data_IF_886071658078
#
_entry.id   IF_886071658078
#
_cell.length_a   1.000
_cell.length_b   1.000
_cell.length_c   1.000
_cell.angle_alpha   90.00
_cell.angle_beta   90.00
_cell.angle_gamma   90.00
#
_symmetry.space_group_name_H-M   'P 1'
#
loop_
_entity.id
_entity.type
_entity.pdbx_description
1 polymer ?
#
# COMPACT_ATOMS: atom_id res chain seq x y z
N UNK A 1 15.81 24.98 -16.52
CA UNK A 1 15.12 23.60 -15.42
C UNK A 1 15.43 22.32 -15.59
N UNK A 2 16.89 22.15 -16.14
CA UNK A 2 17.64 21.13 -16.67
C UNK A 2 18.56 19.99 -15.75
N UNK A 3 18.89 20.92 -14.37
CA UNK A 3 20.44 20.34 -13.77
C UNK A 3 19.70 19.49 -12.57
N UNK A 4 18.53 19.23 -12.03
CA UNK A 4 17.97 18.13 -11.78
C UNK A 4 17.40 16.86 -12.13
N UNK A 5 17.28 17.00 -14.09
CA UNK A 5 16.87 15.86 -14.22
C UNK A 5 17.90 15.32 -14.98
N UNK A 6 18.91 15.61 -15.52
CA UNK A 6 20.25 15.09 -15.82
C UNK A 6 21.08 13.83 -15.14
N UNK A 7 19.93 13.39 -14.02
CA UNK A 7 20.80 12.46 -13.27
C UNK A 7 19.50 11.92 -12.82
N UNK A 8 18.89 10.60 -13.93
CA UNK A 8 17.79 9.51 -13.89
C UNK A 8 17.93 8.63 -12.65
N UNK A 9 19.09 8.55 -12.96
CA UNK A 9 19.45 7.33 -11.32
C UNK A 9 19.89 7.45 -10.31
N UNK A 10 18.70 8.03 -9.64
CA UNK A 10 19.12 8.19 -7.68
C UNK A 10 18.93 6.80 -7.71
N UNK A 11 20.31 6.44 -7.18
CA UNK A 11 20.71 5.01 -6.32
C UNK A 11 20.72 5.23 -4.67
N UNK A 12 19.71 4.74 -4.29
CA UNK A 12 19.80 5.06 -2.48
C UNK A 12 19.61 3.93 -1.83
N UNK A 13 20.96 3.77 -1.30
CA UNK A 13 21.60 2.21 -0.45
C UNK A 13 20.97 2.92 0.88
N UNK A 14 20.06 1.93 1.69
CA UNK A 14 19.93 2.33 3.10
C UNK A 14 19.99 0.47 3.42
N UNK A 15 20.40 1.18 4.87
CA UNK A 15 20.83 -0.01 6.03
C UNK A 15 19.84 -0.21 6.40
N UNK A 16 19.11 -1.27 7.14
CA UNK A 16 17.63 -1.45 8.09
C UNK A 16 17.84 -1.87 9.21
N UNK A 17 17.34 -1.31 9.70
CA UNK A 17 17.29 -2.09 11.82
C UNK A 17 15.68 -2.20 11.35
N UNK A 18 15.50 -3.61 12.05
CA UNK A 18 14.17 -4.11 12.02
C UNK A 18 13.81 -4.28 13.32
N UNK A 19 12.46 -3.58 13.98
CA UNK A 19 11.71 -4.10 15.42
C UNK A 19 10.85 -5.14 15.20
N UNK A 20 10.61 -5.41 16.25
CA UNK A 20 9.79 -6.53 16.54
C UNK A 20 9.08 -6.98 17.62
N UNK A 21 7.92 -6.89 18.19
CA UNK A 21 7.24 -7.50 19.31
C UNK A 21 8.07 -8.90 19.96
N UNK A 22 8.84 -9.06 21.16
CA UNK A 22 9.31 -10.02 22.18
C UNK A 22 7.96 -10.90 22.33
N UNK A 23 8.24 -12.43 22.80
CA UNK A 23 6.98 -13.14 23.18
C UNK A 23 7.02 -12.46 24.53
N UNK A 24 8.09 -11.80 25.45
CA UNK A 24 7.37 -10.83 26.32
C UNK A 24 6.10 -9.78 26.26
N UNK A 25 6.01 -9.05 25.24
CA UNK A 25 5.58 -8.04 24.77
C UNK A 25 4.10 -8.83 24.43
N UNK A 26 3.87 -9.64 23.67
CA UNK A 26 2.36 -10.43 23.51
C UNK A 26 2.07 -11.06 25.02
N UNK A 27 3.49 -11.73 25.41
CA UNK A 27 1.95 -12.10 27.03
C UNK A 27 1.96 -11.20 27.85
N UNK A 28 2.83 -9.96 28.19
CA UNK A 28 2.39 -8.62 28.47
C UNK A 28 0.91 -7.94 28.47
N UNK A 29 0.75 -7.84 26.78
CA UNK A 29 -0.62 -7.93 26.30
C UNK A 29 -1.76 -8.56 26.35
N UNK A 30 -1.48 -9.60 26.32
CA UNK A 30 -2.38 -10.89 26.58
C UNK A 30 -2.82 -10.47 27.93
N UNK A 31 -1.84 -10.43 28.81
CA UNK A 31 -2.58 -10.08 30.57
C UNK A 31 -2.42 -8.87 31.43
N UNK A 32 -2.51 -8.35 30.52
CA UNK A 32 -2.62 -6.65 30.85
C UNK A 32 -4.21 -6.43 30.78
N UNK A 33 -5.52 -7.10 30.70
CA UNK A 33 -6.51 -7.29 30.88
C UNK A 33 -6.90 -8.38 31.56
N UNK A 34 -7.23 -8.60 32.81
CA UNK A 34 -7.23 -10.33 33.32
C UNK A 34 -8.96 -10.13 33.53
N UNK A 35 -9.63 -8.92 33.56
CA UNK A 35 -11.06 -9.23 33.53
C UNK A 35 -11.59 -10.07 32.84
N UNK A 36 -11.63 -9.79 31.58
CA UNK A 36 -12.09 -10.87 30.63
C UNK A 36 -12.09 -12.23 30.66
N UNK A 37 -10.58 -12.32 30.93
CA UNK A 37 -10.30 -14.05 31.31
C UNK A 37 -11.05 -14.44 32.56
N UNK A 38 -10.96 -13.83 33.28
CA UNK A 38 -11.96 -14.50 34.24
C UNK A 38 -13.06 -14.42 34.72
N UNK A 39 -14.19 -13.40 33.50
CA UNK A 39 -15.46 -13.61 33.35
C UNK A 39 -15.91 -14.90 32.22
N UNK A 40 -14.90 -15.35 31.23
CA UNK A 40 -15.17 -15.61 30.73
C UNK A 40 -14.95 -17.11 31.14
N UNK A 41 -13.98 -17.24 32.10
CA UNK A 41 -13.52 -18.80 32.60
C UNK A 41 -14.37 -18.85 33.85
N UNK A 42 -15.19 -18.07 34.40
CA UNK A 42 -16.51 -18.59 35.42
C UNK A 42 -17.76 -18.39 35.08
N UNK A 43 -17.91 -17.80 33.69
CA UNK A 43 -19.07 -18.50 32.81
C UNK A 43 -18.69 -19.79 32.31
N UNK A 44 -17.81 -20.40 31.68
CA UNK A 44 -17.21 -21.62 31.28
C UNK A 44 -17.90 -22.48 32.04
N UNK A 45 -16.73 -22.17 33.52
CA UNK A 45 -16.88 -23.25 34.86
C UNK A 45 -18.33 -22.83 35.26
N UNK A 46 -19.44 -22.45 35.07
CA UNK A 46 -20.82 -22.50 35.92
C UNK A 46 -21.69 -22.97 34.29
N UNK A 47 -21.15 -22.97 32.98
CA UNK A 47 -21.67 -23.66 32.16
C UNK A 47 -21.53 -25.11 32.24
N UNK A 48 -20.89 -25.25 32.42
CA UNK A 48 -20.10 -27.28 32.55
C UNK A 48 -20.50 -27.52 33.86
N UNK A 49 -20.07 -26.94 34.66
CA UNK A 49 -20.89 -27.54 36.29
C UNK A 49 -22.32 -27.78 36.16
N UNK A 50 -23.05 -27.13 35.53
CA UNK A 50 -24.89 -26.73 35.56
C UNK A 50 -25.27 -28.32 34.56
N UNK A 51 -24.21 -28.42 33.60
CA UNK A 51 -24.43 -29.38 32.53
C UNK A 51 -24.66 -30.87 33.64
N UNK A 52 -23.04 -30.87 34.06
CA UNK A 52 -22.64 -32.19 34.88
C UNK A 52 -23.59 -32.37 35.97
N UNK A 53 -24.05 -31.38 36.99
CA UNK A 53 -25.00 -31.47 37.83
C UNK A 53 -26.55 -31.84 37.58
N UNK A 54 -26.67 -31.51 36.28
CA UNK A 54 -27.99 -32.38 35.40
C UNK A 54 -27.71 -33.48 34.85
N UNK A 55 -26.80 -33.94 34.30
CA UNK A 55 -26.37 -35.36 34.39
C UNK A 55 -26.54 -36.32 34.99
N UNK A 56 -25.62 -35.93 36.02
CA UNK A 56 -25.43 -37.07 37.44
C UNK A 56 -27.03 -36.90 38.26
N UNK A 57 -27.30 -35.83 37.91
CA UNK A 57 -29.34 -36.16 38.87
C UNK A 57 -30.11 -36.16 37.79
N UNK A 58 -29.64 -36.68 36.59
CA UNK A 58 -30.67 -37.28 35.50
C UNK A 58 -30.89 -38.50 35.32
N UNK A 59 -29.45 -39.01 35.75
CA UNK A 59 -29.02 -41.07 35.39
C UNK A 59 -28.46 -40.91 36.71
N UNK A 60 -28.64 -40.44 37.56
CA UNK A 60 -28.74 -41.22 38.90
C UNK A 60 -27.30 -41.85 38.97
N UNK A 61 -26.20 -41.15 38.87
CA UNK A 61 -24.92 -41.69 38.75
C UNK A 61 -23.83 -41.47 39.95
N UNK A 62 -23.77 -42.56 40.74
CA UNK A 62 -23.05 -42.27 41.51
C UNK A 62 -21.03 -41.22 40.98
N UNK A 63 -20.86 -40.23 41.51
CA UNK A 63 -20.13 -39.41 40.87
C UNK A 63 -18.94 -38.68 41.83
N UNK A 64 -17.68 -38.99 41.38
CA UNK A 64 -16.75 -38.44 42.24
C UNK A 64 -16.87 -36.86 41.94
N UNK A 65 -17.66 -36.10 42.50
CA UNK A 65 -17.48 -34.77 42.64
C UNK A 65 -16.11 -33.90 42.67
N UNK A 66 -14.93 -34.10 43.62
CA UNK A 66 -14.08 -33.44 43.60
C UNK A 66 -13.52 -33.75 42.37
N UNK A 67 -13.45 -34.66 42.03
CA UNK A 67 -12.40 -35.12 40.41
C UNK A 67 -13.10 -34.11 39.68
N UNK A 68 -14.36 -34.37 39.41
CA UNK A 68 -14.93 -33.26 38.10
C UNK A 68 -14.97 -32.11 38.26
N UNK A 69 -15.02 -31.32 39.52
CA UNK A 69 -14.83 -30.45 39.83
C UNK A 69 -13.39 -29.59 39.27
N UNK A 70 -12.41 -30.56 39.81
CA UNK A 70 -11.02 -30.05 39.19
C UNK A 70 -10.61 -29.93 37.86
N UNK A 71 -11.12 -31.11 37.20
CA UNK A 71 -11.18 -31.50 35.62
C UNK A 71 -12.25 -29.99 34.73
N UNK A 72 -13.47 -29.63 35.70
CA UNK A 72 -14.11 -28.95 34.95
C UNK A 72 -13.73 -27.30 34.71
N UNK A 73 -12.70 -27.27 36.38
CA UNK A 73 -12.00 -25.54 36.76
C UNK A 73 -10.87 -25.72 35.74
N UNK A 74 -10.08 -26.92 35.68
CA UNK A 74 -9.18 -26.74 34.53
C UNK A 74 -9.33 -26.73 33.22
N UNK A 75 -10.49 -27.15 32.53
CA UNK A 75 -11.03 -27.13 30.87
C UNK A 75 -11.10 -25.57 30.73
N UNK A 76 -12.12 -24.48 32.00
CA UNK A 76 -12.45 -23.20 32.01
C UNK A 76 -11.40 -22.29 31.84
N UNK A 77 -10.74 -22.46 32.72
CA UNK A 77 -9.22 -21.89 32.62
C UNK A 77 -8.40 -21.99 30.94
N UNK A 78 -8.41 -23.51 30.65
CA UNK A 78 -7.68 -23.28 28.98
C UNK A 78 -8.58 -23.07 28.20
N UNK A 79 -10.08 -23.39 28.40
CA UNK A 79 -10.90 -22.56 27.33
C UNK A 79 -10.77 -21.03 27.12
N UNK A 80 -11.05 -20.20 28.55
CA UNK A 80 -10.52 -18.70 28.61
C UNK A 80 -9.18 -18.55 28.10
N UNK A 81 -8.00 -19.01 28.34
CA UNK A 81 -7.04 -18.92 27.73
C UNK A 81 -6.87 -18.68 25.74
N UNK A 82 -7.98 -19.81 25.40
CA UNK A 82 -8.02 -19.97 24.06
C UNK A 82 -8.33 -18.49 23.39
N UNK A 83 -9.80 -18.56 23.93
CA UNK A 83 -10.81 -17.59 23.66
C UNK A 83 -10.00 -16.06 23.67
N UNK A 84 -9.33 -16.16 24.91
CA UNK A 84 -8.70 -14.42 25.13
C UNK A 84 -7.35 -14.92 23.84
N UNK A 85 -6.79 -15.39 23.55
CA UNK A 85 -5.88 -15.73 22.39
C UNK A 85 -6.16 -15.35 21.33
N UNK A 86 -7.41 -16.62 21.01
CA UNK A 86 -8.09 -15.96 19.54
C UNK A 86 -8.38 -14.63 19.79
N UNK A 87 -9.28 -13.72 20.86
CA UNK A 87 -9.43 -12.28 20.75
C UNK A 87 -8.57 -11.55 20.70
N UNK A 88 -7.47 -11.83 21.31
CA UNK A 88 -6.08 -11.21 21.26
C UNK A 88 -4.98 -10.76 19.62
N UNK A 89 -5.45 -12.19 18.19
CA UNK A 89 -5.03 -12.17 17.51
C UNK A 89 -5.50 -11.68 16.46
N UNK A 90 -6.74 -11.80 17.35
CA UNK A 90 -8.35 -10.90 15.99
C UNK A 90 -8.36 -9.38 16.49
N UNK A 91 -7.33 -9.45 17.33
CA UNK A 91 -7.87 -7.78 17.67
C UNK A 91 -7.27 -6.91 16.49
N UNK A 92 -8.20 -5.46 16.19
CA UNK A 92 -8.25 -4.60 15.45
C UNK A 92 -7.11 -3.55 15.72
N UNK A 93 -6.05 -3.18 15.45
CA UNK A 93 -5.20 -2.06 15.99
C UNK A 93 -5.83 -0.95 15.33
N UNK A 94 -6.07 -0.17 15.77
CA UNK A 94 -6.91 1.45 15.68
C UNK A 94 -6.19 2.06 14.27
N UNK A 95 -7.25 2.52 13.76
CA UNK A 95 -7.00 3.45 12.40
C UNK A 95 -6.52 2.08 11.04
N UNK A 96 -6.56 1.29 11.60
CA UNK A 96 -6.58 0.00 10.35
C UNK A 96 -7.68 -0.83 10.19
N UNK A 97 -8.51 -0.05 10.53
CA UNK A 97 -9.65 -0.97 10.44
C UNK A 97 -10.45 -1.76 8.57
N UNK A 98 -10.80 -0.70 8.13
CA UNK A 98 -10.61 -0.73 6.66
C UNK A 98 -9.79 -1.51 5.84
N UNK A 99 -8.67 -2.42 6.59
CA UNK A 99 -7.17 -2.94 5.62
C UNK A 99 -8.06 -4.49 5.60
N UNK A 100 -7.10 -5.62 4.74
CA UNK A 100 -7.73 -6.82 4.87
C UNK A 100 -7.24 -7.17 6.16
N UNK A 101 -7.89 -8.74 6.84
CA UNK A 101 -7.66 -9.07 8.35
C UNK A 101 -6.57 -9.63 8.13
N UNK A 102 -5.88 -9.81 7.06
CA UNK A 102 -3.78 -10.55 7.23
C UNK A 102 -3.55 -9.69 7.08
N UNK A 103 -3.52 -7.75 6.37
CA UNK A 103 -2.76 -7.17 7.14
C UNK A 103 -2.52 -6.34 8.59
N UNK A 104 -3.90 -6.68 8.76
CA UNK A 104 -4.31 -6.18 10.19
C UNK A 104 -3.41 -7.00 10.87
N UNK A 105 -3.44 -8.37 11.06
CA UNK A 105 -2.65 -9.30 11.97
C UNK A 105 -1.21 -9.01 11.43
N UNK A 106 -0.88 -8.53 10.41
CA UNK A 106 0.67 -8.26 10.31
C UNK A 106 1.19 -7.29 11.64
N UNK A 107 0.49 -6.04 10.93
CA UNK A 107 0.49 -4.96 12.42
C UNK A 107 0.18 -5.19 13.73
N UNK A 108 -0.55 -6.15 13.71
CA UNK A 108 -0.57 -6.22 15.28
C UNK A 108 0.46 -7.30 15.92
N UNK A 109 0.73 -8.53 15.27
CA UNK A 109 1.52 -9.53 15.43
C UNK A 109 3.02 -8.52 15.86
N UNK A 110 3.37 -8.32 14.20
CA UNK A 110 4.85 -6.93 14.65
C UNK A 110 6.19 -8.00 14.59
N UNK A 111 5.54 -9.63 14.12
CA UNK A 111 6.66 -10.41 13.82
C UNK A 111 8.00 -10.07 12.94
N UNK A 112 9.15 -10.63 12.64
CA UNK A 112 10.57 -10.43 11.76
C UNK A 112 10.12 -9.94 10.86
N UNK A 113 10.72 -8.83 10.22
CA UNK A 113 10.54 -8.04 9.19
C UNK A 113 8.89 -7.56 8.53
N UNK A 114 8.13 -7.36 9.63
CA UNK A 114 6.77 -7.00 9.47
C UNK A 114 6.43 -5.80 9.00
N UNK A 115 7.24 -4.36 9.44
CA UNK A 115 7.27 -3.58 8.19
C UNK A 115 6.98 -3.40 6.82
N UNK A 116 7.83 -4.52 6.65
CA UNK A 116 8.03 -4.45 4.91
C UNK A 116 6.79 -5.55 4.29
N UNK A 117 6.39 -6.55 5.27
CA UNK A 117 5.07 -7.41 5.03
C UNK A 117 3.87 -6.81 4.96
N UNK A 118 3.91 -6.17 5.85
CA UNK A 118 2.57 -4.55 6.30
C UNK A 118 2.40 -3.72 4.86
N UNK A 119 3.77 -3.30 4.73
CA UNK A 119 4.02 -2.21 3.29
C UNK A 119 3.65 -3.11 2.32
N UNK A 120 4.03 -4.11 1.57
CA UNK A 120 3.83 -4.90 0.80
C UNK A 120 2.07 -5.35 0.94
N UNK A 121 1.92 -6.23 1.51
CA UNK A 121 0.53 -6.69 1.78
C UNK A 121 -0.48 -5.25 1.73
N UNK A 122 -0.53 -4.34 2.35
CA UNK A 122 -1.15 -2.94 1.90
C UNK A 122 -1.29 -1.94 0.45
N UNK A 123 0.13 -2.33 0.08
CA UNK A 123 0.46 -1.77 -1.34
C UNK A 123 -0.13 -2.66 -2.39
N UNK A 124 -0.16 -3.95 -2.56
CA UNK A 124 -0.75 -4.95 -3.57
C UNK A 124 -2.17 -4.58 -2.99
N UNK A 125 -2.72 -4.71 -2.25
CA UNK A 125 -4.20 -4.78 -1.90
C UNK A 125 -5.07 -2.89 -2.37
N UNK A 126 -4.02 -1.87 -2.30
CA UNK A 126 -4.59 -1.20 -2.54
C UNK A 126 -4.89 -0.54 -4.76
N UNK A 127 -3.43 -1.15 -4.69
CA UNK A 127 -2.82 -0.39 -5.62
C UNK A 127 -3.67 -1.82 -7.10
N UNK A 128 -3.98 -3.28 -6.96
CA UNK A 128 -4.63 -4.12 -7.53
C UNK A 128 -6.16 -3.30 -8.41
N UNK A 129 -6.46 -2.71 -7.93
CA UNK A 129 -7.82 -2.44 -8.42
C UNK A 129 -7.71 -1.49 -9.20
N UNK A 130 -6.67 0.00 -9.24
CA UNK A 130 -5.96 0.82 -10.09
C UNK A 130 -5.29 0.32 -11.38
N UNK A 131 -4.45 -0.62 -11.09
CA UNK A 131 -3.69 -1.14 -12.02
C UNK A 131 -4.53 -1.88 -13.19
N UNK A 132 -5.61 -2.93 -12.32
CA UNK A 132 -6.89 -3.67 -13.78
C UNK A 132 -7.36 -2.37 -14.42
N UNK A 133 -7.56 -1.00 -14.17
CA UNK A 133 -8.41 -0.09 -14.55
C UNK A 133 -7.61 0.42 -15.43
N UNK A 134 -6.51 0.70 -15.79
CA UNK A 134 -5.20 0.87 -16.28
C UNK A 134 -4.83 0.26 -17.54
N UNK A 135 -4.83 -1.50 -17.11
CA UNK A 135 -4.63 -2.29 -18.29
C UNK A 135 -6.06 -2.69 -18.51
N UNK A 136 -7.26 -2.23 -18.09
CA UNK A 136 -8.59 -2.26 -19.14
C UNK A 136 -8.79 -1.12 -19.88
N UNK A 137 -8.13 -0.03 -19.61
CA UNK A 137 -7.88 1.33 -20.37
C UNK A 137 -6.38 0.95 -21.53
N UNK A 138 -5.44 0.34 -21.41
CA UNK A 138 -4.65 0.14 -21.73
C UNK A 138 -4.49 -0.89 -23.16
N UNK A 139 -5.84 -2.18 -22.96
CA UNK A 139 -6.36 -3.01 -23.70
C UNK A 139 -7.52 -2.86 -24.41
N UNK A 140 -7.81 -1.65 -24.72
CA UNK A 140 -9.07 -0.94 -25.14
C UNK A 140 -10.06 -1.58 -24.87
N UNK A 141 -10.49 -2.53 -23.18
CA UNK A 141 -11.37 -2.83 -22.82
C UNK A 141 -12.72 -2.30 -22.16
N UNK A 142 -12.02 -1.35 -21.97
CA UNK A 142 -12.87 0.06 -21.73
C UNK A 142 -12.85 1.54 -22.52
N UNK A 143 -13.93 1.81 -22.85
CA UNK A 143 -14.27 2.57 -23.73
C UNK A 143 -13.89 4.02 -22.80
N UNK A 144 -13.29 5.16 -22.98
CA UNK A 144 -12.88 6.10 -22.73
C UNK A 144 -13.77 7.41 -23.68
N UNK A 145 -14.50 8.29 -22.96
CA UNK A 145 -15.14 9.26 -23.71
C UNK A 145 -14.35 10.26 -24.31
N UNK A 146 -13.88 10.92 -25.60
CA UNK A 146 -12.99 11.35 -25.82
C UNK A 146 -13.63 12.31 -26.21
N UNK A 147 -13.71 14.01 -26.35
CA UNK A 147 -14.24 15.25 -26.26
C UNK A 147 -13.00 16.18 -27.37
N UNK A 148 -13.94 16.48 -27.78
CA UNK A 148 -12.83 18.13 -29.00
C UNK A 148 -12.90 18.59 -28.23
N UNK A 149 -11.49 19.41 -27.95
CA UNK A 149 -11.27 20.91 -27.50
C UNK A 149 -12.13 22.48 -27.73
N UNK A 150 -12.44 22.85 -26.99
CA UNK A 150 -13.06 23.96 -26.85
C UNK A 150 -12.86 25.12 -27.82
N UNK A 151 -11.76 24.83 -28.09
CA UNK A 151 -10.26 26.23 -29.08
C UNK A 151 -9.35 25.74 -28.58
N UNK A 152 -8.27 25.88 -29.84
CA UNK A 152 -7.00 25.60 -30.42
C UNK A 152 -6.15 26.53 -29.06
N UNK A 153 -6.63 27.34 -28.55
CA UNK A 153 -5.74 28.49 -27.57
C UNK A 153 -5.63 27.75 -26.38
N UNK A 154 -6.55 26.92 -25.72
CA UNK A 154 -7.09 26.33 -24.48
C UNK A 154 -6.24 24.96 -24.61
N UNK A 155 -6.29 23.97 -25.76
CA UNK A 155 -5.84 23.12 -25.76
C UNK A 155 -4.46 22.90 -26.41
N UNK A 156 -4.03 23.94 -26.61
CA UNK A 156 -2.49 24.47 -26.61
C UNK A 156 -1.68 24.58 -25.71
N UNK A 157 -2.63 25.61 -24.71
CA UNK A 157 -2.02 25.94 -23.24
C UNK A 157 -1.99 24.40 -22.35
N UNK A 158 -2.82 24.13 -22.31
CA UNK A 158 -3.07 22.64 -21.85
C UNK A 158 -1.58 22.05 -22.11
N UNK A 159 -1.38 21.45 -23.68
CA UNK A 159 -0.62 20.80 -24.04
C UNK A 159 0.79 21.04 -23.77
N UNK A 160 0.95 22.59 -23.60
CA UNK A 160 2.08 23.23 -23.16
C UNK A 160 2.61 22.90 -21.61
N UNK A 161 1.59 22.74 -20.87
CA UNK A 161 1.48 22.42 -19.12
C UNK A 161 1.98 21.14 -19.25
N UNK A 162 1.85 20.29 -20.11
CA UNK A 162 2.13 18.58 -19.84
C UNK A 162 2.94 18.21 -19.22
N UNK A 163 4.48 18.48 -19.88
CA UNK A 163 5.32 17.84 -19.32
C UNK A 163 5.81 18.26 -17.98
N UNK A 164 5.58 20.16 -17.17
CA UNK A 164 5.61 20.43 -15.85
C UNK A 164 5.27 19.79 -15.02
N UNK A 165 3.96 19.30 -15.29
CA UNK A 165 3.17 18.03 -14.51
C UNK A 165 3.56 17.27 -14.41
N UNK A 166 3.75 16.48 -15.52
CA UNK A 166 4.75 15.13 -15.40
C UNK A 166 5.90 15.36 -14.43
N UNK A 167 6.78 16.28 -14.92
CA UNK A 167 8.18 16.46 -14.41
C UNK A 167 7.82 16.15 -12.53
N UNK A 168 6.80 17.65 -12.40
CA UNK A 168 6.44 17.70 -10.81
C UNK A 168 6.15 16.19 -10.34
N UNK A 169 4.92 15.21 -10.50
CA UNK A 169 4.75 13.82 -10.09
C UNK A 169 6.01 13.06 -10.28
N UNK A 170 6.69 12.89 -11.37
CA UNK A 170 7.96 12.28 -11.30
C UNK A 170 8.88 12.72 -9.75
N UNK A 171 9.45 14.34 -9.72
CA UNK A 171 9.66 15.03 -8.35
C UNK A 171 9.11 14.33 -7.08
N UNK A 172 7.66 14.35 -7.17
CA UNK A 172 6.68 13.99 -5.95
C UNK A 172 7.17 12.34 -5.42
N UNK A 173 7.31 11.50 -6.67
CA UNK A 173 7.47 9.96 -6.64
C UNK A 173 8.64 9.73 -6.09
N UNK A 174 9.62 10.22 -6.65
CA UNK A 174 11.09 10.13 -6.17
C UNK A 174 11.50 10.61 -4.30
N UNK A 175 11.07 11.92 -4.34
CA UNK A 175 10.91 11.49 -2.76
C UNK A 175 9.49 10.96 -2.18
N UNK A 176 8.40 10.67 -2.20
CA UNK A 176 8.00 9.94 -1.65
C UNK A 176 8.52 8.22 -1.64
N UNK A 177 9.04 7.86 -2.85
CA UNK A 177 9.30 6.13 -2.59
C UNK A 177 10.70 6.21 -2.13
N UNK A 178 11.59 7.26 -2.34
CA UNK A 178 13.20 6.84 -2.47
C UNK A 178 13.68 7.51 -0.70
N UNK A 179 12.66 8.51 -0.04
CA UNK A 179 13.54 9.08 0.99
C UNK A 179 11.97 8.47 2.17
N UNK A 180 10.79 9.46 1.87
CA UNK A 180 9.34 9.37 2.95
C UNK A 180 8.88 8.32 3.14
N UNK A 181 9.40 6.87 2.48
CA UNK A 181 8.97 5.61 2.43
C UNK A 181 10.06 4.80 3.34
N UNK A 182 11.13 4.52 2.99
CA UNK A 182 12.16 4.53 4.04
C UNK A 182 12.26 4.63 5.07
N UNK A 183 12.12 6.10 5.48
CA UNK A 183 12.03 6.50 6.72
C UNK A 183 11.15 6.29 7.82
N UNK A 184 9.82 5.91 6.99
CA UNK A 184 9.06 5.52 7.51
C UNK A 184 8.73 3.70 8.02
N UNK A 185 9.89 3.12 7.19
CA UNK A 185 9.65 1.15 7.43
C UNK A 185 10.73 1.36 8.05
N UNK A 186 11.82 2.49 8.70
CA UNK A 186 13.05 2.50 8.94
C UNK A 186 12.41 2.20 10.80
N UNK A 187 12.75 1.45 11.80
CA UNK A 187 12.36 1.05 13.05
C UNK A 187 14.14 1.20 13.91
N UNK A 188 13.95 2.46 15.15
CA UNK A 188 15.33 2.50 16.06
C UNK A 188 14.42 1.80 17.21
N UNK A 189 15.87 2.03 18.10
CA UNK A 189 15.50 1.00 19.38
C UNK A 189 14.66 2.54 19.92
N UNK A 190 14.68 3.34 19.99
CA UNK A 190 14.06 4.37 20.61
C UNK A 190 12.60 5.37 19.65
N UNK A 191 12.65 5.10 18.59
CA UNK A 191 11.59 4.36 17.69
C UNK A 191 11.24 3.84 16.79
N UNK A 192 10.17 3.32 17.66
CA UNK A 192 9.82 1.60 16.61
C UNK A 192 8.58 2.14 15.56
N UNK A 193 8.47 1.55 14.36
CA UNK A 193 7.89 2.09 13.26
C UNK A 193 6.32 1.48 13.73
N UNK A 194 5.69 2.52 13.39
CA UNK A 194 4.42 3.12 13.26
C UNK A 194 3.54 2.41 12.28
N UNK A 195 2.59 1.26 12.58
CA UNK A 195 1.87 0.98 11.22
C UNK A 195 0.96 1.80 10.68
N UNK A 196 -0.07 2.70 11.41
CA UNK A 196 -0.44 3.93 10.90
C UNK A 196 0.81 5.25 9.92
N UNK A 197 1.93 5.15 10.55
CA UNK A 197 2.85 5.93 9.16
C UNK A 197 3.25 4.83 8.44
N UNK A 198 3.10 4.17 8.50
CA UNK A 198 3.72 3.13 7.06
C UNK A 198 2.23 3.31 6.16
N UNK A 199 0.93 3.07 6.94
CA UNK A 199 0.21 3.47 6.16
C UNK A 199 -0.59 4.44 5.28
N UNK A 200 -0.11 5.67 5.65
CA UNK A 200 -0.46 6.57 5.63
C UNK A 200 0.75 7.06 3.96
N UNK A 201 1.97 6.48 4.12
CA UNK A 201 3.45 6.87 2.96
C UNK A 201 2.70 6.14 2.00
N UNK A 202 2.17 4.75 2.04
CA UNK A 202 1.44 3.68 1.17
C UNK A 202 0.43 4.31 0.56
N UNK A 203 -0.74 5.18 1.56
CA UNK A 203 -1.84 5.94 0.67
C UNK A 203 -1.36 6.86 -0.04
N UNK A 204 0.03 7.63 0.24
CA UNK A 204 0.73 8.55 -0.55
C UNK A 204 0.85 7.99 -2.06
N UNK A 205 1.49 7.02 -1.58
CA UNK A 205 1.57 6.37 -3.32
C UNK A 205 1.01 6.20 -3.76
N UNK A 206 -0.15 5.15 -3.51
CA UNK A 206 -1.82 4.87 -4.08
C UNK A 206 -1.91 6.64 -4.91
N UNK A 207 -2.30 7.10 -4.27
CA UNK A 207 -2.86 8.42 -4.59
C UNK A 207 -1.93 8.95 -5.53
N UNK A 208 -0.53 8.71 -5.91
CA UNK A 208 0.55 9.38 -6.80
C UNK A 208 0.28 8.46 -7.93
N UNK A 209 -0.24 6.87 -7.66
CA UNK A 209 -0.15 5.86 -8.81
C UNK A 209 -1.35 6.05 -9.39
N UNK A 210 -2.56 6.33 -8.81
CA UNK A 210 -4.00 6.62 -9.20
C UNK A 210 -3.74 8.39 -10.10
N UNK A 211 -3.10 9.33 -9.83
CA UNK A 211 -2.67 10.46 -10.61
C UNK A 211 -2.09 10.30 -11.74
N UNK A 212 -0.78 9.15 -11.38
CA UNK A 212 -0.29 8.49 -13.03
C UNK A 212 -1.62 8.17 -13.91
N UNK A 213 -2.72 7.12 -13.71
CA UNK A 213 -3.17 6.78 -14.53
C UNK A 213 -4.36 7.60 -15.01
N UNK A 214 -4.77 8.88 -13.85
CA UNK A 214 -5.30 9.85 -14.64
C UNK A 214 -4.65 10.77 -15.68
N UNK A 215 -3.78 10.95 -15.63
CA UNK A 215 -2.99 11.87 -16.23
C UNK A 215 -2.88 11.22 -17.79
N UNK A 216 -2.66 9.85 -18.00
CA UNK A 216 -2.77 9.22 -19.24
C UNK A 216 -4.54 9.33 -20.06
N UNK A 217 -5.36 9.02 -18.63
CA UNK A 217 -6.73 8.96 -19.20
C UNK A 217 -7.26 9.87 -19.57
N UNK A 218 -6.78 11.50 -18.77
CA UNK A 218 -7.28 13.07 -19.56
C UNK A 218 -6.64 13.67 -20.96
N UNK A 219 -5.09 12.32 -21.49
CA UNK A 219 -4.50 12.50 -22.59
C UNK A 219 -5.56 11.76 -23.74
N UNK A 220 -6.29 10.65 -23.49
CA UNK A 220 -7.54 9.64 -24.03
C UNK A 220 -8.58 10.50 -24.43
N UNK A 221 -8.80 11.30 -23.23
CA UNK A 221 -10.07 11.93 -23.27
C UNK A 221 -9.98 12.94 -24.28
N UNK A 222 -9.13 13.22 -25.04
CA UNK A 222 -9.37 14.34 -25.27
C UNK A 222 -8.54 14.10 -27.13
N UNK A 223 -9.82 14.57 -28.14
CA UNK A 223 -9.52 14.40 -29.77
C UNK A 223 -8.79 15.71 -29.92
N UNK A 224 -7.45 15.47 -30.29
CA UNK A 224 -6.62 16.30 -30.78
C UNK A 224 -6.82 17.35 -32.17
N UNK A 225 -6.74 18.89 -32.52
CA UNK A 225 -6.57 19.33 -33.44
C UNK A 225 -5.58 18.31 -34.61
N UNK A 226 -5.97 18.02 -35.72
CA UNK A 226 -5.13 17.79 -36.51
C UNK A 226 -3.23 18.17 -36.69
N UNK A 227 -3.43 19.81 -36.55
CA UNK A 227 -2.66 20.23 -36.57
C UNK A 227 -1.66 20.20 -35.30
N UNK A 228 -1.75 19.11 -34.10
CA UNK A 228 -1.30 18.79 -33.13
C UNK A 228 -1.31 17.51 -32.59
N UNK A 229 -2.02 16.57 -33.72
CA UNK A 229 -2.12 15.34 -33.72
C UNK A 229 -0.70 14.58 -33.28
N UNK A 230 0.62 15.15 -33.94
CA UNK A 230 1.89 14.42 -33.50
C UNK A 230 1.97 14.53 -32.33
N UNK A 231 2.49 15.90 -31.41
CA UNK A 231 2.66 15.97 -30.67
C UNK A 231 1.55 15.74 -29.16
N UNK A 232 0.24 15.26 -29.67
CA UNK A 232 -0.48 14.78 -28.73
C UNK A 232 0.18 13.63 -28.93
N UNK A 233 0.16 12.60 -29.23
CA UNK A 233 0.72 11.29 -29.66
C UNK A 233 2.16 11.08 -28.71
N UNK A 234 3.13 11.79 -29.05
CA UNK A 234 4.07 11.88 -28.35
C UNK A 234 3.87 11.74 -26.87
N UNK A 235 3.01 12.44 -26.31
CA UNK A 235 2.80 12.63 -24.68
C UNK A 235 2.79 11.21 -24.06
N UNK A 236 2.32 10.18 -25.11
CA UNK A 236 1.81 9.13 -24.57
C UNK A 236 2.27 8.23 -23.43
N UNK A 237 2.09 7.36 -22.21
CA UNK A 237 3.40 6.44 -21.71
C UNK A 237 4.17 7.68 -20.56
N UNK A 238 4.14 8.87 -20.73
CA UNK A 238 4.52 9.67 -19.78
C UNK A 238 4.85 9.49 -18.36
N UNK A 239 3.67 9.04 -18.07
CA UNK A 239 3.71 8.59 -16.87
C UNK A 239 3.86 7.15 -16.45
N UNK A 240 4.31 6.12 -17.22
CA UNK A 240 4.88 4.82 -17.12
C UNK A 240 5.44 4.48 -16.11
N UNK A 241 6.84 5.61 -16.30
CA UNK A 241 7.73 5.45 -15.19
C UNK A 241 7.82 5.95 -13.70
N UNK A 242 6.44 6.04 -13.67
CA UNK A 242 6.31 6.31 -12.24
C UNK A 242 5.44 4.82 -11.73
N UNK A 243 4.74 4.02 -12.53
CA UNK A 243 4.01 3.08 -12.69
C UNK A 243 5.22 2.03 -12.31
N UNK A 244 5.91 1.99 -13.17
CA UNK A 244 7.15 1.23 -13.29
C UNK A 244 7.80 1.35 -11.91
N UNK A 245 8.31 2.31 -11.35
CA UNK A 245 8.99 2.29 -10.15
C UNK A 245 8.21 1.99 -8.97
N UNK A 246 6.65 1.94 -9.13
CA UNK A 246 5.81 1.42 -8.09
C UNK A 246 5.86 0.06 -8.39
N UNK A 247 6.01 -0.67 -9.57
CA UNK A 247 6.33 -2.06 -9.78
C UNK A 247 7.35 -2.62 -9.01
N UNK A 248 8.63 -1.96 -9.39
CA UNK A 248 10.06 -2.27 -8.67
C UNK A 248 9.99 -1.92 -7.25
N UNK A 249 9.28 -1.37 -6.47
CA UNK A 249 9.05 -1.10 -5.23
C UNK A 249 8.28 -2.41 -4.84
N UNK A 250 7.85 -2.81 -5.33
CA UNK A 250 7.04 -4.19 -4.99
C UNK A 250 7.63 -5.08 -4.96
N UNK A 251 8.72 -5.46 -5.52
CA UNK A 251 10.35 -6.10 -5.94
C UNK A 251 10.58 -6.10 -4.39
N UNK A 252 11.42 -5.28 -4.35
CA UNK A 252 11.80 -4.37 -3.41
C UNK A 252 11.58 -5.24 -2.24
N UNK A 253 10.39 -4.83 -1.94
CA UNK A 253 9.55 -5.60 -0.72
C UNK A 253 9.18 -6.97 -0.40
N UNK A 254 9.54 -7.68 -1.45
CA UNK A 254 9.51 -8.72 -2.05
C UNK A 254 10.63 -9.62 -1.53
N UNK A 255 11.46 -8.63 -1.88
CA UNK A 255 13.18 -9.52 -2.34
C UNK A 255 13.66 -9.25 -0.43
N UNK A 256 13.51 -8.23 0.30
CA UNK A 256 13.26 -8.25 1.59
C UNK A 256 12.71 -9.15 2.29
N UNK A 257 11.74 -9.31 2.27
CA UNK A 257 10.63 -10.27 2.68
C UNK A 257 11.46 -11.37 2.52
N UNK A 258 11.65 -12.14 1.42
CA UNK A 258 12.53 -13.40 1.24
C UNK A 258 13.62 -13.94 1.63
N UNK A 259 14.54 -12.78 1.99
CA UNK A 259 16.14 -12.82 2.33
C UNK A 259 15.73 -13.39 3.85
N UNK A 260 16.50 -14.53 4.36
CA UNK A 260 16.69 -15.09 5.42
C UNK A 260 17.27 -14.31 6.16
N UNK A 261 16.41 -14.21 7.50
CA UNK A 261 17.17 -13.08 8.81
C UNK A 261 18.91 -13.59 9.29
N UNK A 262 18.81 -14.58 8.86
CA UNK A 262 20.29 -15.57 9.48
C UNK A 262 21.38 -15.26 8.13
N UNK A 263 21.19 -14.94 6.94
CA UNK A 263 22.33 -14.70 6.48
C UNK A 263 22.36 -12.82 6.74
N UNK A 264 23.57 -12.36 6.70
CA UNK A 264 24.29 -11.33 6.53
C UNK A 264 23.94 -10.60 5.06
N UNK A 265 23.31 -10.78 4.39
CA UNK A 265 22.39 -9.88 3.08
C UNK A 265 22.64 -8.96 3.09
N UNK A 266 23.45 -7.74 2.76
CA UNK A 266 22.93 -6.50 2.55
C UNK A 266 22.69 -6.49 0.95
N UNK A 267 21.08 -5.99 1.63
CA UNK A 267 20.58 -5.96 0.32
C UNK A 267 20.54 -4.53 -0.33
N UNK A 268 21.23 -4.56 -1.74
CA UNK A 268 21.18 -3.49 -2.49
C UNK A 268 20.34 -3.51 -3.75
N UNK A 269 19.41 -2.36 -3.73
CA UNK A 269 18.45 -2.00 -4.80
C UNK A 269 18.41 -0.73 -5.43
N UNK A 270 17.89 -0.76 -6.63
CA UNK A 270 17.92 0.63 -7.29
C UNK A 270 16.39 0.27 -7.63
N UNK A 271 16.16 1.77 -7.32
CA UNK A 271 14.46 2.18 -7.97
C UNK A 271 15.05 3.28 -8.95
N UNK A 272 14.76 2.77 -10.33
CA UNK A 272 15.40 3.38 -11.29
C UNK A 272 13.78 4.47 -11.90
N UNK A 273 14.23 5.63 -11.98
CA UNK A 273 13.05 6.28 -12.64
C UNK A 273 13.35 7.10 -14.18
N UNK A 274 12.83 6.74 -15.02
CA UNK A 274 13.16 6.70 -16.33
C UNK A 274 12.93 8.05 -16.80
N UNK A 275 13.33 8.94 -17.83
CA UNK A 275 12.86 10.41 -18.64
C UNK A 275 11.45 9.67 -19.43
N UNK A 276 10.79 10.35 -18.76
CA UNK A 276 9.47 9.98 -20.37
C UNK A 276 10.03 10.16 -21.46
N UNK A 277 9.15 8.92 -22.19
CA UNK A 277 9.78 8.88 -23.33
C UNK A 277 9.47 9.92 -24.40
N UNK A 278 10.33 10.01 -25.66
CA UNK A 278 9.78 10.91 -26.47
C UNK A 278 10.08 12.34 -26.17
N UNK A 279 10.18 13.28 -24.88
CA UNK A 279 10.02 13.99 -24.26
C UNK A 279 10.87 15.36 -24.94
N UNK A 280 11.98 14.85 -25.96
CA UNK A 280 13.08 15.54 -26.49
C UNK A 280 12.00 16.01 -28.00
N UNK A 281 11.37 15.27 -28.65
CA UNK A 281 10.93 14.73 -29.83
C UNK A 281 9.85 16.15 -29.84
N UNK A 282 8.77 15.51 -28.48
CA UNK A 282 7.41 16.45 -27.93
C UNK A 282 7.87 17.92 -27.87
N UNK A 283 9.18 18.45 -27.36
CA UNK A 283 9.98 20.01 -27.22
C UNK A 283 10.18 20.36 -28.92
N UNK A 284 10.56 19.42 -29.66
CA UNK A 284 10.88 20.27 -31.36
C UNK A 284 9.82 19.90 -31.45
N UNK A 285 8.74 19.51 -32.12
CA UNK A 285 7.59 19.39 -32.19
C UNK A 285 6.24 20.26 -31.82
N UNK A 286 6.34 20.82 -30.79
CA UNK A 286 5.89 21.85 -30.10
C UNK A 286 6.27 23.50 -30.43
N UNK A 287 7.62 23.38 -30.27
CA UNK A 287 8.59 24.48 -31.01
C UNK A 287 8.38 24.75 -32.49
N UNK A 288 8.11 23.42 -33.07
CA UNK A 288 7.54 23.88 -34.71
C UNK A 288 6.06 24.36 -34.63
N UNK A 289 5.30 23.73 -34.18
CA UNK A 289 3.88 24.19 -34.00
C UNK A 289 3.94 25.73 -33.77
N UNK A 290 4.67 26.19 -32.51
CA UNK A 290 4.61 27.59 -32.05
C UNK A 290 4.65 28.44 -32.73
N UNK A 291 5.56 28.20 -34.14
CA UNK A 291 6.07 29.21 -35.33
C UNK A 291 4.86 29.23 -35.89
N UNK A 292 4.19 27.84 -36.30
CA UNK A 292 2.50 27.61 -37.04
C UNK A 292 1.74 28.93 -36.46
N UNK A 293 1.57 29.08 -35.09
CA UNK A 293 0.58 29.25 -34.27
C UNK A 293 -0.27 30.65 -34.84
N UNK A 294 0.65 31.43 -35.44
CA UNK A 294 -0.21 32.94 -36.18
C UNK A 294 -1.34 32.28 -37.58
N UNK A 295 -0.67 31.41 -38.11
CA UNK A 295 -1.29 30.42 -39.89
C UNK A 295 -2.47 29.66 -39.27
N UNK A 296 -2.32 29.06 -38.25
CA UNK A 296 -2.80 28.22 -37.51
C UNK A 296 -4.70 28.95 -36.58
N UNK A 297 -4.18 30.17 -36.54
CA UNK A 297 -4.80 31.19 -35.10
C UNK A 297 -5.73 31.88 -36.52
N UNK A 298 -5.59 32.22 -37.29
CA UNK A 298 -6.13 32.71 -38.66
C UNK A 298 -6.92 32.00 -39.40
N UNK A 299 -6.94 30.73 -39.41
CA UNK A 299 -7.78 29.14 -40.47
C UNK A 299 -8.59 29.27 -39.29
N UNK A 300 -8.91 29.04 -38.36
CA UNK A 300 -10.04 28.97 -37.21
C UNK A 300 -11.03 29.93 -37.14
N UNK A 301 -11.08 31.18 -38.09
CA UNK A 301 -12.37 31.86 -37.86
C UNK A 301 -13.03 31.95 -39.34
#
# INVERSE_FOLDING_TARGET
MSYELDNPISNTTATFAFSYKTIWDHAKGFFSRPLPLLTFASASFGGFWSIYEASVSSLDLDANRPVAYAWILAFSVISSGVARLWAYVNTIPDGLEELLPHARRIAHLQQTKWEFRFAKSVLAYLISPIDREWQDIRNDNVYVVASRPRDFRSYFQWLAGRPDNCFRMLKVAKKTMLLELPQALISTEETPADPKRILDRIQTIVNLYRESVAFEKASLAIIPPDEMATVHKLQIGWAEPIRDAVHQLFELLQDVCDVDPNTDSNLKFTITFEVPPNIDDYYSELDRVKVLLPQIMENEW
#
